data_IF_976297965099
#
_entry.id   IF_976297965099
#
_cell.length_a   1.000
_cell.length_b   1.000
_cell.length_c   1.000
_cell.angle_alpha   90.00
_cell.angle_beta   90.00
_cell.angle_gamma   90.00
#
_symmetry.space_group_name_H-M   'P 1'
#
loop_
_entity.id
_entity.type
_entity.pdbx_description
1 polymer ?
#
# COMPACT_ATOMS: atom_id res chain seq x y z
N UNK A 1 10.22 -7.53 81.75
CA UNK A 1 10.92 -7.22 80.31
C UNK A 1 10.32 -6.84 79.78
N UNK A 2 10.17 -5.29 79.15
CA UNK A 2 9.67 -4.86 78.45
C UNK A 2 10.30 -4.70 77.24
N UNK A 3 9.93 -5.09 76.07
CA UNK A 3 10.39 -5.07 74.67
C UNK A 3 9.69 -3.99 74.09
N UNK A 4 10.87 -3.09 73.97
CA UNK A 4 10.03 -2.08 73.15
C UNK A 4 10.71 -2.05 71.84
N UNK A 5 9.75 -1.92 70.77
CA UNK A 5 9.88 -2.32 69.46
C UNK A 5 9.52 -0.75 69.17
N UNK A 6 10.62 -0.48 68.40
CA UNK A 6 10.76 0.66 67.67
C UNK A 6 10.62 0.56 66.09
N UNK A 7 9.10 1.44 65.41
CA UNK A 7 8.81 1.65 64.14
C UNK A 7 9.96 1.91 63.60
N UNK A 8 10.69 0.79 62.18
CA UNK A 8 11.48 1.38 61.30
C UNK A 8 11.22 2.50 60.57
N UNK A 9 11.68 3.65 60.27
CA UNK A 9 11.52 5.00 59.75
C UNK A 9 11.95 4.71 58.00
N UNK A 10 11.92 3.64 57.40
CA UNK A 10 12.20 3.63 55.95
C UNK A 10 11.37 3.73 55.10
N UNK A 11 10.20 3.59 55.44
CA UNK A 11 9.08 3.86 54.19
C UNK A 11 8.99 4.79 53.69
N UNK A 12 9.11 6.22 53.94
CA UNK A 12 9.08 7.81 53.62
C UNK A 12 9.95 8.25 51.88
N UNK A 13 11.15 7.26 52.29
CA UNK A 13 12.54 7.81 51.10
C UNK A 13 11.66 6.67 49.63
N UNK A 14 11.74 5.44 49.58
CA UNK A 14 11.05 4.59 48.76
C UNK A 14 9.66 5.28 48.15
N UNK A 15 8.72 5.94 49.04
CA UNK A 15 8.03 6.40 48.22
C UNK A 15 8.20 8.15 47.33
N UNK A 16 8.92 8.97 47.79
CA UNK A 16 9.23 9.49 46.77
C UNK A 16 9.94 9.23 45.73
N UNK A 17 10.87 8.57 46.34
CA UNK A 17 11.82 7.86 44.77
C UNK A 17 10.98 6.93 43.51
N UNK A 18 10.00 6.33 43.76
CA UNK A 18 9.04 6.20 43.10
C UNK A 18 8.18 7.30 42.55
N UNK A 19 7.51 7.79 43.34
CA UNK A 19 6.94 9.12 42.56
C UNK A 19 8.07 9.80 41.67
N UNK A 20 9.13 10.17 41.50
CA UNK A 20 9.90 11.23 40.46
C UNK A 20 10.23 10.19 39.60
N UNK A 21 10.88 8.54 39.86
CA UNK A 21 10.73 7.83 39.05
C UNK A 21 9.12 8.07 37.89
N UNK A 22 8.00 8.13 38.37
CA UNK A 22 6.84 8.04 37.94
C UNK A 22 6.77 9.39 36.49
N UNK A 23 6.91 10.44 37.62
CA UNK A 23 7.31 12.23 36.43
C UNK A 23 8.18 11.75 35.36
N UNK A 24 9.25 11.14 36.00
CA UNK A 24 10.69 10.83 34.69
C UNK A 24 9.82 10.25 33.70
N UNK A 25 9.61 9.24 33.96
CA UNK A 25 8.52 8.67 32.59
C UNK A 25 7.53 9.22 32.68
N UNK A 26 6.71 10.06 33.02
CA UNK A 26 5.45 10.51 32.40
C UNK A 26 6.19 11.35 31.53
N UNK A 27 7.14 12.45 31.55
CA UNK A 27 7.47 13.29 30.60
C UNK A 27 8.74 12.69 29.61
N UNK A 28 9.32 11.52 29.67
CA UNK A 28 9.76 10.78 28.87
C UNK A 28 8.96 10.54 27.94
N UNK A 29 7.76 9.75 28.17
CA UNK A 29 6.05 9.39 27.45
C UNK A 29 5.93 10.67 26.56
N UNK A 30 5.76 11.64 26.97
CA UNK A 30 5.11 12.86 26.73
C UNK A 30 6.22 13.50 25.92
N UNK A 31 7.67 13.12 25.78
CA UNK A 31 8.22 13.51 24.86
C UNK A 31 8.27 12.69 23.84
N UNK A 32 8.15 11.83 23.79
CA UNK A 32 8.51 10.67 22.86
C UNK A 32 7.05 10.66 21.98
N UNK A 33 5.71 10.88 22.88
CA UNK A 33 4.54 10.91 22.08
C UNK A 33 3.76 12.51 20.97
N UNK A 34 5.21 13.54 21.74
CA UNK A 34 5.27 14.75 21.03
C UNK A 34 6.31 14.60 19.32
N UNK A 35 7.35 13.87 19.63
CA UNK A 35 8.25 13.58 18.51
C UNK A 35 7.31 12.48 17.78
N UNK A 36 6.85 11.64 17.88
CA UNK A 36 6.00 11.11 17.23
C UNK A 36 4.37 11.62 16.19
N UNK A 37 4.21 12.40 17.30
CA UNK A 37 2.57 13.57 16.50
C UNK A 37 3.50 14.40 15.82
N UNK A 38 4.63 15.12 15.80
CA UNK A 38 5.56 15.63 15.07
C UNK A 38 6.17 15.52 13.84
N UNK A 39 6.61 14.09 13.83
CA UNK A 39 7.02 13.02 12.62
C UNK A 39 5.72 12.96 11.46
N UNK A 40 4.31 12.67 11.93
CA UNK A 40 3.20 12.81 11.00
C UNK A 40 2.61 13.92 10.29
N UNK A 41 2.97 14.87 10.75
CA UNK A 41 2.28 16.44 10.40
C UNK A 41 2.56 16.54 9.00
N UNK A 42 3.34 15.90 8.25
CA UNK A 42 3.19 16.29 6.62
C UNK A 42 2.16 15.39 6.21
N UNK A 43 2.28 13.77 6.37
CA UNK A 43 1.04 13.18 6.58
C UNK A 43 -0.46 13.78 6.12
N UNK A 44 -1.15 14.44 6.98
CA UNK A 44 -2.38 15.10 7.20
C UNK A 44 -2.60 16.22 5.96
N UNK A 45 -1.61 16.87 5.29
CA UNK A 45 -1.94 17.27 4.11
C UNK A 45 -1.08 17.08 3.04
N UNK A 46 -2.09 15.68 2.01
CA UNK A 46 -0.64 15.33 0.93
C UNK A 46 -0.82 16.57 -0.24
N UNK A 47 -1.93 17.84 -0.22
CA UNK A 47 -1.45 18.63 -1.23
C UNK A 47 -0.38 19.67 -0.68
N UNK A 48 0.96 19.88 -1.15
CA UNK A 48 1.97 20.59 -1.14
C UNK A 48 0.88 22.14 -1.31
N UNK A 49 2.00 23.38 -0.64
CA UNK A 49 1.10 24.66 -1.47
C UNK A 49 2.35 24.98 -2.56
N UNK A 50 1.45 25.74 -3.36
CA UNK A 50 1.41 25.61 -4.90
C UNK A 50 1.53 24.48 -5.24
N UNK A 51 0.91 23.54 -5.37
CA UNK A 51 0.57 22.26 -6.22
C UNK A 51 -0.75 23.03 -7.51
N UNK A 52 -0.22 22.93 -8.48
CA UNK A 52 -1.07 23.03 -9.86
C UNK A 52 -1.84 21.55 -10.01
N UNK A 53 -3.11 22.14 -10.80
CA UNK A 53 -4.06 21.05 -10.67
C UNK A 53 -4.33 20.75 -12.33
N UNK A 54 -4.37 19.81 -12.97
CA UNK A 54 -4.99 18.57 -13.95
C UNK A 54 -6.14 18.34 -13.55
N UNK A 55 -7.28 18.73 -14.30
CA UNK A 55 -8.41 18.21 -13.97
C UNK A 55 -9.16 17.28 -15.20
N UNK A 56 -9.38 16.26 -14.79
CA UNK A 56 -9.93 15.08 -15.74
C UNK A 56 -11.04 14.91 -15.43
N UNK A 57 -11.45 13.75 -16.53
CA UNK A 57 -13.29 13.60 -16.25
C UNK A 57 -13.35 12.48 -15.13
N UNK A 58 -12.25 11.60 -14.80
CA UNK A 58 -12.28 10.64 -13.78
C UNK A 58 -11.54 10.88 -13.19
N UNK A 59 -10.17 11.65 -13.36
CA UNK A 59 -9.08 11.44 -11.92
C UNK A 59 -8.62 12.95 -11.98
N UNK A 60 -8.64 13.46 -10.95
CA UNK A 60 -7.44 14.93 -10.33
C UNK A 60 -6.11 14.85 -10.46
N UNK A 61 -5.41 15.74 -11.43
CA UNK A 61 -3.98 15.23 -10.32
C UNK A 61 -3.48 16.51 -10.51
N UNK A 62 -2.50 16.38 -9.08
CA UNK A 62 -2.19 17.44 -8.73
C UNK A 62 -0.48 17.38 -8.65
N UNK A 63 0.54 18.41 -8.74
CA UNK A 63 1.57 18.28 -9.27
C UNK A 63 2.25 19.75 -8.69
N UNK A 64 3.73 19.60 -8.31
CA UNK A 64 4.40 20.51 -7.63
C UNK A 64 4.97 21.65 -8.47
N UNK A 65 6.21 21.10 -9.34
CA UNK A 65 6.76 21.95 -10.55
C UNK A 65 7.09 21.16 -12.06
N UNK A 66 7.17 20.14 -12.19
CA UNK A 66 7.83 18.84 -12.98
C UNK A 66 6.05 19.02 -13.78
N UNK A 67 5.42 20.06 -14.53
CA UNK A 67 4.74 20.24 -15.73
C UNK A 67 4.63 19.04 -16.62
N UNK A 68 5.41 18.74 -17.09
CA UNK A 68 5.63 17.93 -18.51
C UNK A 68 5.40 16.41 -18.23
N UNK A 69 6.23 16.13 -16.83
CA UNK A 69 5.97 14.76 -16.39
C UNK A 69 4.63 14.27 -15.55
N UNK A 70 4.16 15.88 -15.22
CA UNK A 70 2.88 15.92 -14.63
C UNK A 70 1.48 15.55 -15.74
N UNK A 71 1.54 16.35 -17.36
CA UNK A 71 0.97 16.11 -18.14
C UNK A 71 1.05 14.74 -19.10
N UNK A 72 2.19 14.09 -19.14
CA UNK A 72 2.02 12.75 -19.72
C UNK A 72 1.42 11.55 -18.78
N UNK A 73 1.95 11.61 -16.95
CA UNK A 73 1.19 10.95 -16.40
C UNK A 73 -0.34 10.75 -16.07
N UNK A 74 -0.96 12.15 -16.52
CA UNK A 74 -2.31 12.58 -16.74
C UNK A 74 -2.58 12.21 -18.19
N UNK A 75 -1.94 12.64 -18.96
CA UNK A 75 -2.54 11.97 -20.05
C UNK A 75 -2.75 10.28 -20.09
N UNK A 76 -1.91 9.67 -19.89
CA UNK A 76 -1.97 8.34 -19.56
C UNK A 76 -3.21 7.73 -18.47
N UNK A 77 -3.20 8.47 -17.16
CA UNK A 77 -4.24 7.72 -16.09
C UNK A 77 -5.52 8.09 -16.94
N UNK A 78 -6.04 9.44 -16.83
CA UNK A 78 -6.64 10.12 -17.76
C UNK A 78 -7.70 9.63 -19.02
N UNK A 79 -6.81 8.83 -20.09
CA UNK A 79 -7.23 7.76 -20.82
C UNK A 79 -7.65 6.64 -20.30
N UNK A 80 -7.13 6.31 -18.93
CA UNK A 80 -7.40 4.94 -18.79
C UNK A 80 -8.06 4.47 -18.37
N UNK A 81 -8.54 5.79 -16.91
CA UNK A 81 -9.29 5.89 -16.21
C UNK A 81 -10.93 5.74 -16.57
N UNK A 82 -11.45 5.75 -17.39
CA UNK A 82 -12.67 5.47 -17.90
C UNK A 82 -12.68 4.12 -18.01
N UNK A 83 -12.34 3.48 -18.72
CA UNK A 83 -11.86 1.69 -18.85
C UNK A 83 -12.18 1.28 -17.68
N UNK A 84 -10.94 1.50 -16.54
CA UNK A 84 -10.71 0.35 -15.16
C UNK A 84 -12.00 1.37 -14.66
N UNK A 85 -12.42 2.14 -14.64
CA UNK A 85 -13.82 2.54 -13.85
C UNK A 85 -15.07 1.36 -14.14
N UNK A 86 -15.08 1.33 -15.77
CA UNK A 86 -15.69 0.33 -16.02
C UNK A 86 -15.69 -1.06 -16.00
N UNK A 87 -14.72 -1.67 -16.28
CA UNK A 87 -14.31 -3.00 -15.37
C UNK A 87 -14.18 -3.05 -14.06
N UNK A 88 -14.30 -2.24 -13.24
CA UNK A 88 -14.59 -2.84 -11.88
C UNK A 88 -15.57 -1.78 -11.42
N UNK A 89 -16.76 -2.06 -12.07
CA UNK A 89 -18.58 -1.72 -12.19
C UNK A 89 -18.84 -0.28 -11.82
N UNK A 90 -17.37 0.65 -11.90
CA UNK A 90 -18.42 2.38 -11.71
C UNK A 90 -18.74 2.82 -12.66
N UNK A 91 -20.01 3.55 -12.42
CA UNK A 91 -20.64 4.31 -13.48
C UNK A 91 -20.15 5.89 -13.49
N UNK A 92 -19.69 6.31 -12.40
CA UNK A 92 -19.58 7.48 -12.03
C UNK A 92 -18.16 8.01 -11.68
N UNK A 93 -17.88 9.09 -11.88
CA UNK A 93 -16.57 9.44 -11.30
C UNK A 93 -16.03 9.46 -9.60
N UNK A 94 -15.40 8.61 -9.57
CA UNK A 94 -14.83 8.37 -7.44
C UNK A 94 -13.79 9.72 -6.93
N UNK A 95 -13.72 10.17 -5.98
CA UNK A 95 -13.12 11.22 -6.06
C UNK A 95 -11.50 10.78 -5.64
N UNK A 96 -11.05 10.16 -6.93
CA UNK A 96 -9.94 9.55 -6.63
C UNK A 96 -8.71 11.18 -7.13
N UNK A 97 -7.70 11.24 -6.59
CA UNK A 97 -6.76 12.40 -6.96
C UNK A 97 -5.13 12.03 -6.80
N UNK A 98 -4.32 11.64 -7.44
CA UNK A 98 -2.82 11.72 -7.97
C UNK A 98 -1.99 12.88 -7.77
N UNK A 99 -1.38 12.74 -5.94
CA UNK A 99 -0.51 13.93 -5.73
C UNK A 99 1.04 13.40 -6.09
N UNK A 100 1.25 14.05 -7.21
CA UNK A 100 3.06 14.25 -7.96
C UNK A 100 4.03 15.27 -7.23
N UNK A 101 4.51 14.49 -6.63
CA UNK A 101 6.03 15.01 -5.91
C UNK A 101 6.97 15.13 -6.52
N UNK A 102 7.98 16.30 -6.81
CA UNK A 102 9.05 16.65 -7.75
C UNK A 102 9.83 15.40 -7.12
N UNK A 103 10.05 14.88 -6.13
CA UNK A 103 11.12 13.85 -5.56
C UNK A 103 10.50 12.90 -4.72
N UNK A 104 11.00 11.90 -5.02
CA UNK A 104 10.83 10.76 -3.76
C UNK A 104 10.88 11.15 -2.07
N UNK A 105 11.89 11.67 -1.71
CA UNK A 105 11.62 11.96 -0.46
C UNK A 105 10.65 12.73 0.52
N UNK A 106 9.79 13.93 -0.97
CA UNK A 106 8.85 14.33 -0.21
C UNK A 106 7.74 13.47 -0.44
N UNK A 107 7.52 12.43 -1.12
CA UNK A 107 6.57 11.35 -1.91
C UNK A 107 6.76 10.40 -0.47
N UNK A 108 8.22 9.81 0.18
CA UNK A 108 8.18 9.18 1.61
C UNK A 108 7.93 10.30 3.00
N UNK A 109 8.12 11.26 2.74
CA UNK A 109 7.65 12.30 3.73
C UNK A 109 6.10 12.81 3.80
N UNK A 110 5.35 12.17 3.19
CA UNK A 110 3.80 12.31 2.80
C UNK A 110 3.20 10.83 3.47
N UNK A 111 3.86 10.01 2.74
CA UNK A 111 3.25 8.83 3.65
C UNK A 111 3.87 8.63 4.75
N UNK A 112 5.04 8.40 5.02
CA UNK A 112 5.61 8.24 6.66
C UNK A 112 5.75 9.49 7.46
N UNK A 113 5.73 10.31 6.96
CA UNK A 113 6.17 11.43 7.89
C UNK A 113 8.19 11.72 7.83
N UNK A 114 8.44 12.70 8.41
CA UNK A 114 9.92 13.53 8.11
C UNK A 114 10.44 11.66 8.45
N UNK A 115 10.62 10.75 8.91
CA UNK A 115 11.62 9.36 8.87
C UNK A 115 11.41 8.89 7.92
N UNK A 116 10.57 9.05 6.50
CA UNK A 116 10.09 8.68 5.63
C UNK A 116 11.50 8.36 4.64
N UNK A 117 12.29 9.63 4.51
CA UNK A 117 13.64 9.46 3.20
C UNK A 117 14.63 8.90 4.22
N UNK A 118 14.56 8.35 5.36
CA UNK A 118 15.25 7.94 6.45
C UNK A 118 15.54 6.28 6.28
N UNK A 119 13.90 5.42 6.03
CA UNK A 119 13.93 4.48 5.67
C UNK A 119 14.46 3.83 4.90
N UNK A 120 15.06 4.26 4.05
CA UNK A 120 16.35 3.45 2.75
C UNK A 120 15.43 3.00 1.57
N UNK A 121 13.94 3.20 1.25
CA UNK A 121 13.11 2.56 0.59
C UNK A 121 13.41 3.42 -0.88
N UNK A 122 14.33 2.95 -1.36
CA UNK A 122 15.10 3.56 -2.97
C UNK A 122 14.08 2.93 -4.04
N UNK A 123 13.49 2.02 -3.63
CA UNK A 123 12.60 1.46 -4.51
C UNK A 123 10.82 1.98 -4.30
N UNK A 124 10.75 2.63 -3.33
CA UNK A 124 9.01 3.20 -3.31
C UNK A 124 9.00 4.39 -3.82
N UNK A 125 8.38 4.19 -4.72
CA UNK A 125 7.90 5.76 -5.70
C UNK A 125 6.37 5.92 -6.02
N UNK A 126 5.77 5.06 -5.78
CA UNK A 126 3.97 5.08 -5.90
C UNK A 126 3.32 4.51 -4.55
N UNK A 127 2.42 5.08 -4.15
CA UNK A 127 1.13 4.49 -3.03
C UNK A 127 -0.05 4.99 -3.13
N UNK A 128 -0.88 4.49 -2.47
CA UNK A 128 -2.32 5.23 -2.38
C UNK A 128 -2.56 5.21 -0.87
N UNK A 129 -3.56 6.14 -0.54
CA UNK A 129 -3.94 6.52 0.86
C UNK A 129 -5.64 6.53 0.34
N UNK A 130 -6.74 5.40 0.54
CA UNK A 130 -8.07 5.22 0.07
C UNK A 130 -7.65 5.51 -1.76
N UNK A 131 -8.27 6.88 -1.85
CA UNK A 131 -8.77 7.49 -3.39
C UNK A 131 -7.95 8.58 -3.37
N UNK A 132 -6.29 8.40 -2.99
CA UNK A 132 -5.44 9.26 -3.03
C UNK A 132 -4.33 8.59 -3.40
N UNK A 133 -3.84 9.31 -4.67
CA UNK A 133 -2.59 8.40 -4.73
C UNK A 133 -1.04 9.03 -4.80
N UNK A 134 -0.05 8.72 -3.89
CA UNK A 134 1.13 9.72 -3.96
C UNK A 134 1.95 8.67 -4.84
N UNK A 135 2.59 10.12 -6.05
CA UNK A 135 4.32 9.65 -6.70
C UNK A 135 4.82 10.11 -6.99
N UNK A 136 5.91 9.41 -6.85
CA UNK A 136 6.95 10.27 -7.30
C UNK A 136 7.38 10.96 -8.78
N UNK A 137 7.66 12.35 -8.95
CA UNK A 137 7.85 12.99 -10.52
C UNK A 137 8.53 11.38 -11.18
N UNK A 138 7.63 11.38 -12.34
CA UNK A 138 8.83 10.13 -13.47
C UNK A 138 9.70 10.88 -14.15
N UNK A 139 10.29 12.66 -13.53
CA UNK A 139 11.19 13.30 -14.52
C UNK A 139 12.49 13.18 -13.25
N UNK A 140 11.95 13.13 -12.18
CA UNK A 140 12.93 12.42 -10.65
C UNK A 140 12.50 11.20 -10.14
N UNK A 141 13.13 10.37 -10.94
CA UNK A 141 13.02 8.57 -10.92
C UNK A 141 12.85 8.10 -9.58
N UNK A 142 13.84 8.36 -9.21
CA UNK A 142 14.90 8.14 -7.97
C UNK A 142 16.29 7.29 -8.68
N UNK A 143 16.60 6.07 -7.43
CA UNK A 143 17.66 5.03 -7.93
C UNK A 143 17.94 4.31 -8.63
N UNK A 144 16.82 3.90 -9.02
CA UNK A 144 16.43 2.43 -9.21
C UNK A 144 15.63 1.73 -10.36
N UNK A 145 14.38 3.39 -10.44
CA UNK A 145 13.46 3.60 -11.72
C UNK A 145 13.91 4.07 -12.71
N UNK A 146 12.77 3.67 -13.44
CA UNK A 146 13.09 4.82 -14.74
C UNK A 146 11.49 5.83 -15.26
N UNK A 147 11.83 6.95 -15.59
CA UNK A 147 10.98 7.78 -16.41
C UNK A 147 9.71 6.91 -16.71
N UNK A 148 9.63 6.16 -17.63
CA UNK A 148 8.26 5.24 -17.84
C UNK A 148 7.84 4.34 -17.03
N UNK A 149 8.84 3.74 -16.17
CA UNK A 149 8.58 2.72 -14.98
C UNK A 149 7.34 3.45 -13.80
N UNK A 150 8.29 4.85 -13.44
CA UNK A 150 7.20 5.73 -12.77
C UNK A 150 6.22 6.24 -13.17
N UNK A 151 6.02 6.65 -14.26
CA UNK A 151 4.72 6.86 -15.28
C UNK A 151 3.85 5.75 -15.43
N UNK A 152 4.07 4.59 -15.25
CA UNK A 152 3.15 3.37 -15.25
C UNK A 152 3.10 2.97 -13.77
N UNK A 153 3.46 2.93 -12.86
CA UNK A 153 3.05 3.07 -11.48
C UNK A 153 2.19 3.84 -11.21
N UNK A 154 1.35 4.81 -11.93
CA UNK A 154 0.21 5.64 -11.67
C UNK A 154 -0.88 5.09 -12.24
N UNK A 155 -0.89 3.79 -13.13
CA UNK A 155 -1.99 3.33 -13.71
C UNK A 155 -2.06 2.27 -12.32
N UNK A 156 -1.17 1.82 -11.61
CA UNK A 156 -1.13 0.50 -10.63
C UNK A 156 -1.75 0.65 -9.55
N UNK A 157 -0.96 2.23 -8.84
CA UNK A 157 -1.94 3.02 -7.93
C UNK A 157 -3.28 3.34 -7.54
N UNK A 158 -3.53 4.14 -9.11
CA UNK A 158 -5.17 3.95 -9.73
C UNK A 158 -5.61 3.05 -9.21
N UNK A 159 -5.71 1.98 -10.01
CA UNK A 159 -6.12 0.55 -9.67
C UNK A 159 -6.23 0.53 -8.27
N UNK A 160 -5.58 0.56 -7.10
CA UNK A 160 -5.39 0.66 -5.57
C UNK A 160 -6.63 1.18 -4.98
N UNK A 161 -6.59 2.70 -5.89
CA UNK A 161 -7.64 3.76 -5.46
C UNK A 161 -8.68 3.15 -5.62
N UNK A 162 -9.08 2.48 -6.56
CA UNK A 162 -10.48 2.05 -6.94
C UNK A 162 -10.51 0.88 -6.25
N UNK A 163 -9.90 -0.05 -5.87
CA UNK A 163 -10.27 -1.42 -5.21
C UNK A 163 -10.43 -1.11 -3.31
N UNK A 164 -9.51 0.15 -3.17
CA UNK A 164 -9.89 0.82 -1.80
C UNK A 164 -11.45 1.33 -1.85
N UNK A 165 -12.36 1.66 -2.78
CA UNK A 165 -13.56 1.71 -2.85
C UNK A 165 -14.48 1.26 -2.65
N UNK A 166 -14.11 -0.19 -3.47
CA UNK A 166 -14.87 -1.14 -3.50
C UNK A 166 -14.33 -2.28 -1.68
N UNK A 167 -13.36 -2.42 -1.47
CA UNK A 167 -12.85 -3.31 -0.25
C UNK A 167 -11.53 -2.87 0.87
N UNK A 168 -11.64 -1.57 1.10
CA UNK A 168 -10.24 -1.37 1.93
C UNK A 168 -9.17 -2.66 2.76
N UNK A 169 -10.04 -3.10 2.81
CA UNK A 169 -9.56 -4.55 3.88
C UNK A 169 -9.12 -5.84 3.13
N UNK A 170 -9.22 -5.78 1.77
CA UNK A 170 -8.67 -7.21 1.09
C UNK A 170 -7.76 -7.52 1.02
N UNK A 171 -7.12 -8.95 1.14
CA UNK A 171 -5.77 -9.32 1.10
C UNK A 171 -4.61 -8.57 0.38
N UNK A 172 -3.46 -8.72 0.74
CA UNK A 172 -2.34 -7.48 -0.33
C UNK A 172 -1.82 -8.76 -1.92
N UNK A 173 -2.50 -10.15 -1.19
CA UNK A 173 -2.24 -10.69 -2.34
C UNK A 173 -3.29 -10.08 -4.23
N UNK A 174 -4.31 -10.30 -3.68
CA UNK A 174 -5.81 -10.14 -4.16
C UNK A 174 -5.34 -8.57 -4.77
N UNK A 175 -5.32 -7.27 -4.15
CA UNK A 175 -5.29 -6.10 -4.36
C UNK A 175 -3.76 -5.94 -5.21
N UNK A 176 -2.46 -6.19 -4.55
CA UNK A 176 -1.53 -6.46 -5.89
C UNK A 176 -1.66 -7.42 -7.04
N UNK A 177 -2.43 -8.18 -7.33
CA UNK A 177 -3.05 -9.09 -8.45
C UNK A 177 -3.83 -8.60 -9.28
N UNK A 178 -4.77 -7.89 -9.00
CA UNK A 178 -5.70 -6.55 -9.41
C UNK A 178 -4.95 -5.58 -9.94
N UNK A 179 -4.00 -4.98 -9.08
CA UNK A 179 -3.16 -3.53 -9.67
C UNK A 179 -2.74 -3.83 -11.05
N UNK A 180 -1.59 -4.78 -10.68
CA UNK A 180 -0.51 -5.70 -11.97
C UNK A 180 -1.61 -6.45 -12.90
N UNK A 181 -2.18 -7.09 -12.51
CA UNK A 181 -3.35 -7.34 -13.79
C UNK A 181 -4.21 -6.62 -14.65
N UNK A 182 -4.61 -5.13 -14.00
CA UNK A 182 -5.03 -4.27 -14.78
C UNK A 182 -4.28 -2.78 -15.34
N UNK A 183 -3.28 -3.12 -14.68
CA UNK A 183 -1.86 -1.92 -15.05
C UNK A 183 -1.25 -2.56 -16.38
N UNK A 184 -1.96 -3.76 -16.44
CA UNK A 184 -0.18 -4.69 -17.51
C UNK A 184 0.96 -4.21 -16.77
N UNK A 185 1.30 -4.51 -15.71
CA UNK A 185 2.24 -4.72 -14.46
C UNK A 185 2.97 -5.60 -15.46
N UNK A 186 3.71 -5.87 -14.00
CA UNK A 186 5.49 -6.75 -14.54
C UNK A 186 5.01 -8.39 -15.44
N UNK A 187 5.85 -8.45 -16.25
CA UNK A 187 5.37 -9.59 -16.64
C UNK A 187 5.68 -11.13 -16.14
N UNK A 188 5.11 -12.06 -15.78
CA UNK A 188 5.11 -13.51 -15.13
C UNK A 188 6.90 -13.65 -15.33
N UNK A 189 7.39 -13.61 -14.03
CA UNK A 189 8.84 -14.46 -13.93
C UNK A 189 8.65 -16.06 -13.64
N UNK A 190 9.15 -16.55 -14.92
CA UNK A 190 9.38 -18.47 -14.54
C UNK A 190 10.25 -18.36 -13.70
N UNK A 191 11.30 -17.81 -13.74
CA UNK A 191 12.32 -18.28 -12.43
C UNK A 191 11.46 -18.60 -10.70
N UNK A 192 10.50 -18.06 -10.54
CA UNK A 192 9.92 -17.85 -9.24
C UNK A 192 9.19 -19.48 -9.44
N UNK A 193 8.45 -20.48 -10.41
CA UNK A 193 8.33 -21.33 -10.51
C UNK A 193 9.20 -22.45 -10.86
N UNK A 194 10.24 -22.38 -11.58
CA UNK A 194 11.75 -22.93 -11.91
C UNK A 194 12.46 -23.39 -10.46
N UNK A 195 11.82 -22.30 -9.02
CA UNK A 195 12.98 -22.55 -8.10
C UNK A 195 11.80 -22.99 -7.24
N UNK A 196 10.68 -23.85 -7.90
CA UNK A 196 9.92 -24.05 -6.44
C UNK A 196 9.23 -23.03 -5.46
N UNK A 197 9.32 -21.80 -6.13
CA UNK A 197 9.29 -20.51 -4.87
C UNK A 197 8.16 -20.09 -4.99
N UNK A 198 6.82 -21.30 -5.43
CA UNK A 198 5.34 -20.91 -5.15
C UNK A 198 5.15 -20.39 -3.72
N UNK A 199 4.74 -19.46 -3.31
CA UNK A 199 4.43 -19.02 -1.66
C UNK A 199 3.37 -19.82 -1.58
N UNK A 200 3.17 -20.20 -0.13
CA UNK A 200 2.29 -21.36 -0.10
C UNK A 200 0.90 -20.74 0.75
N UNK A 201 -0.03 -21.58 0.52
CA UNK A 201 -1.49 -20.72 0.98
C UNK A 201 -1.94 -20.00 2.20
N UNK A 202 -0.71 -20.63 2.87
CA UNK A 202 -0.68 -19.57 4.40
C UNK A 202 0.13 -18.28 4.52
N UNK A 203 1.18 -18.27 3.33
CA UNK A 203 2.11 -16.93 3.17
C UNK A 203 1.35 -16.05 1.93
N UNK A 204 0.77 -16.53 1.11
CA UNK A 204 -0.17 -15.39 0.17
C UNK A 204 -0.90 -13.85 0.83
N UNK A 205 -1.67 -14.64 2.76
CA UNK A 205 -2.11 -13.87 3.43
C UNK A 205 -1.17 -12.90 4.09
N UNK A 206 0.01 -12.98 3.93
CA UNK A 206 1.10 -11.61 4.29
C UNK A 206 0.58 -10.36 4.25
N UNK A 207 0.83 -9.57 5.70
CA UNK A 207 0.22 -7.91 5.20
C UNK A 207 1.77 -7.36 5.09
N UNK A 208 2.98 -8.04 4.71
CA UNK A 208 4.23 -7.00 4.96
C UNK A 208 4.48 -7.19 3.53
N UNK A 209 4.95 -6.13 3.07
CA UNK A 209 5.01 -5.85 1.48
C UNK A 209 6.33 -6.62 1.22
N UNK A 210 7.58 -6.33 2.22
CA UNK A 210 8.73 -6.65 2.03
C UNK A 210 8.75 -8.84 2.01
N UNK A 211 7.88 -8.75 2.85
CA UNK A 211 7.88 -10.44 2.61
C UNK A 211 6.97 -10.63 1.06
N UNK A 212 6.14 -9.95 1.05
CA UNK A 212 5.36 -10.82 -0.38
C UNK A 212 6.16 -10.28 -1.55
N UNK A 213 7.16 -9.15 -1.61
CA UNK A 213 8.05 -9.23 -2.61
C UNK A 213 8.89 -10.46 -2.84
N UNK A 214 9.42 -10.76 -1.27
CA UNK A 214 10.56 -12.20 -1.19
C UNK A 214 9.87 -13.18 -1.55
N UNK A 215 8.80 -13.45 -1.65
CA UNK A 215 8.06 -14.31 -2.23
C UNK A 215 8.01 -14.39 -3.36
N UNK A 216 7.85 -13.42 -4.32
CA UNK A 216 7.80 -13.69 -5.90
C UNK A 216 6.16 -12.98 -5.97
N UNK A 217 5.55 -12.32 -5.38
CA UNK A 217 4.38 -11.73 -5.02
C UNK A 217 3.91 -10.72 -6.20
N UNK A 218 4.93 -10.06 -6.91
CA UNK A 218 4.94 -9.22 -7.50
C UNK A 218 5.02 -9.92 -8.86
N UNK A 219 5.31 -11.23 -9.02
CA UNK A 219 5.51 -11.81 -10.71
C UNK A 219 4.51 -12.85 -10.70
N UNK A 220 3.27 -13.05 -9.01
CA UNK A 220 2.86 -14.69 -9.28
C UNK A 220 1.42 -13.36 -9.01
N UNK A 221 1.42 -12.67 -8.58
CA UNK A 221 -0.30 -12.50 -7.69
C UNK A 221 -0.86 -12.41 -9.19
N UNK A 222 -1.08 -11.84 -9.94
CA UNK A 222 -1.61 -11.36 -11.46
C UNK A 222 -1.96 -12.24 -12.16
N UNK A 223 -1.33 -13.60 -11.85
CA UNK A 223 -1.73 -14.78 -13.00
C UNK A 223 -2.83 -15.50 -11.72
N UNK A 224 -2.71 -15.14 -10.49
CA UNK A 224 -4.00 -15.85 -9.49
C UNK A 224 -4.96 -15.05 -10.06
N UNK A 225 -5.23 -13.60 -10.31
CA UNK A 225 -6.53 -12.95 -11.06
C UNK A 225 -6.77 -13.56 -12.61
N UNK A 226 -5.63 -13.70 -13.09
CA UNK A 226 -6.10 -14.28 -14.34
C UNK A 226 -6.53 -15.30 -14.74
N UNK A 227 -5.96 -16.55 -13.42
CA UNK A 227 -6.81 -17.55 -13.27
C UNK A 227 -8.27 -17.50 -12.85
N UNK A 228 -8.28 -16.69 -12.22
CA UNK A 228 -9.82 -16.85 -11.67
C UNK A 228 -10.80 -15.96 -13.02
N UNK A 229 -10.07 -15.18 -13.59
CA UNK A 229 -11.13 -14.85 -14.67
C UNK A 229 -11.15 -15.72 -15.47
N UNK A 230 -10.27 -16.07 -15.97
CA UNK A 230 -10.54 -17.30 -17.32
C UNK A 230 -10.53 -18.47 -16.82
N UNK A 231 -11.24 -18.97 -15.34
CA UNK A 231 -11.76 -20.13 -15.02
C UNK A 231 -13.79 -19.61 -14.51
N UNK A 232 -13.35 -18.16 -13.98
CA UNK A 232 -15.28 -18.19 -13.16
C UNK A 232 -15.87 -17.08 -14.21
N UNK A 233 -15.34 -16.14 -14.96
CA UNK A 233 -15.31 -14.82 -14.85
C UNK A 233 -15.07 -13.57 -14.17
N UNK A 234 -15.09 -12.38 -15.19
CA UNK A 234 -14.76 -11.26 -14.84
C UNK A 234 -15.85 -10.71 -13.44
N UNK A 235 -17.18 -11.01 -13.62
CA UNK A 235 -17.95 -10.90 -12.62
C UNK A 235 -17.88 -11.36 -10.97
N UNK A 236 -17.49 -12.82 -11.17
CA UNK A 236 -16.78 -13.41 -10.09
C UNK A 236 -15.70 -12.80 -8.99
N UNK A 237 -15.04 -12.18 -10.31
CA UNK A 237 -13.88 -12.05 -9.63
C UNK A 237 -13.75 -10.39 -8.87
N UNK A 238 -15.00 -9.60 -9.79
CA UNK A 238 -15.50 -8.34 -8.82
C UNK A 238 -16.61 -8.95 -7.61
N UNK A 239 -16.91 -10.14 -7.41
CA UNK A 239 -18.04 -10.22 -6.46
C UNK A 239 -16.93 -10.85 -5.21
N UNK A 240 -15.79 -11.80 -5.58
CA UNK A 240 -14.73 -11.67 -4.73
C UNK A 240 -13.97 -10.36 -3.90
N UNK A 241 -13.61 -9.65 -4.84
CA UNK A 241 -13.12 -8.37 -4.38
C UNK A 241 -14.14 -7.97 -3.32
N UNK A 242 -15.38 -7.66 -3.33
CA UNK A 242 -16.03 -7.28 -2.75
C UNK A 242 -16.35 -8.13 -1.52
N UNK A 243 -16.26 -9.35 -1.08
CA UNK A 243 -16.49 -9.91 0.00
C UNK A 243 -15.94 -10.97 0.52
N UNK A 244 -14.91 -11.33 -0.57
CA UNK A 244 -13.39 -12.34 -0.11
C UNK A 244 -14.92 -14.05 0.20
N UNK A 245 -15.72 -13.80 0.00
CA UNK A 245 -16.39 -15.50 0.11
C UNK A 245 -16.21 -16.57 -0.93
N UNK A 246 -15.15 -16.69 -1.09
CA UNK A 246 -15.11 -17.83 -1.98
C UNK A 246 -15.92 -19.07 -1.97
N UNK A 247 -16.45 -19.68 -0.75
CA UNK A 247 -17.84 -20.57 -0.75
C UNK A 247 -18.80 -20.08 -1.47
N UNK A 248 -19.35 -19.33 -1.43
CA UNK A 248 -20.54 -18.67 -2.23
C UNK A 248 -20.50 -18.18 -3.70
N UNK A 249 -19.22 -17.78 -4.03
CA UNK A 249 -19.14 -17.70 -5.23
C UNK A 249 -18.40 -18.90 -6.38
N UNK A 250 -17.84 -19.12 -5.53
CA UNK A 250 -17.05 -20.45 -6.27
C UNK A 250 -17.49 -21.82 -6.15
N UNK A 251 -18.34 -22.01 -5.18
CA UNK A 251 -18.90 -23.12 -4.26
C UNK A 251 -17.57 -23.55 -3.76
N UNK A 252 -16.48 -23.51 -3.68
CA UNK A 252 -14.64 -24.22 -3.09
C UNK A 252 -14.29 -23.40 -1.29
N UNK A 253 -13.37 -23.66 -1.27
CA UNK A 253 -12.44 -23.10 -0.14
C UNK A 253 -11.60 -22.30 -0.81
N UNK A 254 -11.05 -21.01 -0.27
CA UNK A 254 -10.25 -20.76 -1.03
C UNK A 254 -8.87 -21.13 -1.15
N UNK A 255 -8.82 -22.47 -0.18
CA UNK A 255 -7.49 -22.82 0.06
C UNK A 255 -7.55 -23.98 -1.41
N UNK A 256 -8.71 -24.75 -1.57
CA UNK A 256 -9.25 -25.47 -3.00
C UNK A 256 -8.62 -24.79 -4.10
N UNK A 257 -9.40 -23.06 -4.27
CA UNK A 257 -8.63 -22.23 -5.31
C UNK A 257 -7.51 -21.98 -5.49
N UNK A 258 -7.21 -21.72 -4.90
CA UNK A 258 -5.65 -21.40 -4.61
C UNK A 258 -4.69 -22.59 -4.48
N UNK A 259 -4.61 -23.83 -4.69
CA UNK A 259 -4.64 -25.10 -5.26
C UNK A 259 -4.66 -25.81 -6.40
N UNK A 260 -5.77 -25.33 -6.99
CA UNK A 260 -6.01 -24.75 -8.57
C UNK A 260 -5.71 -24.15 -9.69
N UNK A 261 -4.94 -22.93 -9.01
CA UNK A 261 -4.24 -21.82 -9.39
C UNK A 261 -2.85 -22.27 -9.45
N UNK A 262 -2.35 -22.90 -8.31
CA UNK A 262 -0.95 -23.65 -8.73
C UNK A 262 -0.78 -24.68 -9.75
N UNK A 263 -1.67 -25.67 -9.82
CA UNK A 263 -2.02 -26.58 -10.79
C UNK A 263 -1.76 -25.70 -12.38
N UNK A 264 -2.94 -24.63 -12.34
CA UNK A 264 -2.77 -23.90 -13.48
C UNK A 264 -1.36 -22.97 -14.11
N UNK A 265 -0.66 -22.24 -12.84
CA UNK A 265 0.54 -22.28 -13.28
C UNK A 265 1.70 -22.84 -13.86
N UNK A 266 1.08 -24.62 -13.96
CA UNK A 266 2.45 -25.10 -14.43
C UNK A 266 2.03 -25.22 -15.50
N UNK A 267 1.00 -25.12 -16.34
CA UNK A 267 1.26 -24.60 -17.57
C UNK A 267 1.46 -23.57 -18.19
N UNK A 268 1.92 -22.51 -16.98
CA UNK A 268 2.02 -21.21 -17.73
C UNK A 268 3.13 -20.70 -18.68
N UNK A 269 3.06 -20.29 -19.62
CA UNK A 269 4.18 -19.79 -20.70
C UNK A 269 4.37 -18.35 -20.98
#
# INVERSE_FOLDING_TARGET
MHITITPSKNGGGNMKRMKKLWIVTGIIVGILSLIIFINFIPTYRLKTAGMMKLEGKWVDVYYEKEEEAAVDVFSLVDSKAEELASILGFTEKQDIKIFIYDNQSTMQTKKYGFIGPILGLDWYVGDNRGTDVLLTSPANPGKVHSYENNKYVSLHEMVHAYISVINPNIPLWLTEGMALFLSNGEPFNNEYWNYGLVPTYEEIYTKNPIKFSKMGGYSLAHTYIEYLNVTYGWEKVIELIKTENYQEIFGKSAQVVYGEWVEYIKDYK
#
